data_IF_346412496188
#
_entry.id   IF_346412496188
#
_cell.length_a   1.000
_cell.length_b   1.000
_cell.length_c   1.000
_cell.angle_alpha   90.00
_cell.angle_beta   90.00
_cell.angle_gamma   90.00
#
_symmetry.space_group_name_H-M   'P 1'
#
loop_
_entity.id
_entity.type
_entity.pdbx_description
1 polymer ?
#
# COMPACT_ATOMS: atom_id res chain seq x y z
N UNK A 1 -19.69 -3.51 20.93
CA UNK A 1 -18.08 -3.28 20.13
C UNK A 1 -17.25 -4.74 20.32
N UNK A 2 -17.35 -6.18 20.98
CA UNK A 2 -16.67 -6.66 20.68
C UNK A 2 -16.89 -7.84 19.64
N UNK A 3 -18.05 -7.52 18.71
CA UNK A 3 -18.11 -8.40 16.91
C UNK A 3 -17.58 -7.35 16.19
N UNK A 4 -17.00 -5.57 16.01
CA UNK A 4 -16.21 -5.17 15.15
C UNK A 4 -15.00 -5.49 15.16
N UNK A 5 -14.51 -5.86 16.14
CA UNK A 5 -12.70 -5.95 15.53
C UNK A 5 -12.80 -7.52 14.74
N UNK A 6 -13.17 -8.44 14.86
CA UNK A 6 -13.11 -9.60 14.04
C UNK A 6 -13.61 -9.23 12.43
N UNK A 7 -14.49 -8.34 12.17
CA UNK A 7 -14.59 -8.04 11.07
C UNK A 7 -13.69 -6.97 10.38
N UNK A 8 -13.19 -5.87 10.99
CA UNK A 8 -11.95 -4.97 11.18
C UNK A 8 -10.81 -5.95 10.75
N UNK A 9 -10.13 -6.88 11.35
CA UNK A 9 -9.15 -7.53 11.42
C UNK A 9 -9.10 -8.38 9.89
N UNK A 10 -10.67 -9.25 9.74
CA UNK A 10 -10.77 -9.60 7.86
C UNK A 10 -10.55 -8.97 7.05
N UNK A 11 -11.55 -7.57 7.06
CA UNK A 11 -11.45 -6.50 6.25
C UNK A 11 -9.63 -6.13 5.67
N UNK A 12 -8.82 -5.76 7.18
CA UNK A 12 -7.49 -5.74 6.47
C UNK A 12 -6.63 -6.52 6.36
N UNK A 13 -6.99 -7.49 6.88
CA UNK A 13 -6.14 -9.22 5.78
C UNK A 13 -6.56 -9.24 4.42
N UNK A 14 -7.85 -9.45 4.10
CA UNK A 14 -8.43 -9.75 2.76
C UNK A 14 -7.66 -8.09 1.78
N UNK A 15 -7.85 -7.21 2.11
CA UNK A 15 -7.34 -5.96 1.47
C UNK A 15 -6.03 -6.15 1.28
N UNK A 16 -5.62 -6.70 2.17
CA UNK A 16 -3.86 -6.70 1.43
C UNK A 16 -3.83 -7.64 1.15
N UNK A 17 -4.66 -9.13 0.78
CA UNK A 17 -4.20 -10.21 -0.08
C UNK A 17 -4.68 -9.66 -1.43
N UNK A 18 -5.90 -8.90 -1.56
CA UNK A 18 -6.30 -8.39 -2.75
C UNK A 18 -5.28 -7.46 -3.11
N UNK A 19 -4.46 -6.85 -2.01
CA UNK A 19 -3.96 -5.90 -2.73
C UNK A 19 -2.38 -6.48 -3.75
N UNK A 20 -2.18 -7.50 -2.50
CA UNK A 20 -1.12 -7.96 -3.18
C UNK A 20 -1.11 -8.51 -4.40
N UNK A 21 -2.42 -9.11 -4.46
CA UNK A 21 -2.56 -10.29 -5.80
C UNK A 21 -2.76 -8.91 -7.34
N UNK A 22 -3.39 -8.25 -7.02
CA UNK A 22 -4.10 -7.36 -8.00
C UNK A 22 -3.18 -6.29 -8.23
N UNK A 23 -2.06 -5.64 -7.52
CA UNK A 23 -1.46 -4.67 -7.79
C UNK A 23 -0.31 -5.36 -9.23
N UNK A 24 0.12 -6.52 -9.14
CA UNK A 24 0.81 -6.82 -10.46
C UNK A 24 -0.02 -7.02 -11.32
N UNK A 25 -1.17 -7.50 -11.65
CA UNK A 25 -2.28 -7.60 -12.20
C UNK A 25 -2.47 -6.45 -13.47
N UNK A 26 -2.95 -5.56 -12.74
CA UNK A 26 -3.43 -4.17 -12.86
C UNK A 26 -3.05 -3.63 -13.75
N UNK A 27 -3.14 -3.54 -14.94
CA UNK A 27 -2.91 -2.90 -16.14
C UNK A 27 -3.94 -2.53 -17.81
N UNK A 28 -4.11 -1.47 -17.88
CA UNK A 28 -5.23 -1.19 -18.57
C UNK A 28 -4.74 -0.24 -19.75
N UNK A 29 -5.72 -0.69 -21.44
CA UNK A 29 -4.91 -0.28 -22.58
C UNK A 29 -5.64 1.28 -22.43
N UNK A 30 -6.59 1.53 -22.10
CA UNK A 30 -7.59 2.67 -22.07
C UNK A 30 -7.26 3.88 -22.08
N UNK A 31 -6.15 4.02 -20.48
CA UNK A 31 -5.21 5.42 -20.18
C UNK A 31 -4.57 5.47 -21.13
N UNK A 32 -3.91 6.89 -21.02
CA UNK A 32 -2.58 7.48 -21.93
C UNK A 32 -1.60 6.45 -20.92
N UNK A 33 -1.63 6.00 -19.83
CA UNK A 33 -0.30 5.69 -18.76
C UNK A 33 -1.22 4.17 -18.92
N UNK A 34 -0.50 3.00 -18.76
CA UNK A 34 -0.92 1.87 -18.96
C UNK A 34 -1.03 1.34 -17.83
N UNK A 35 0.50 1.24 -16.83
CA UNK A 35 0.47 0.29 -16.11
C UNK A 35 0.64 1.15 -14.69
N UNK A 36 1.14 2.13 -14.81
CA UNK A 36 1.60 3.07 -13.12
C UNK A 36 0.75 3.46 -12.25
N UNK A 37 -0.46 4.23 -13.30
CA UNK A 37 -1.36 5.24 -12.72
C UNK A 37 -2.11 4.29 -12.00
N UNK A 38 -2.66 3.47 -13.02
CA UNK A 38 -4.42 2.31 -12.42
C UNK A 38 -3.35 1.23 -11.00
N UNK A 39 -2.17 1.19 -11.06
CA UNK A 39 -1.99 0.93 -9.49
C UNK A 39 -1.82 1.54 -8.78
N UNK A 40 -1.13 2.75 -8.84
CA UNK A 40 -1.28 3.90 -7.80
C UNK A 40 -2.34 4.35 -7.41
N UNK A 41 -3.77 4.16 -8.19
CA UNK A 41 -4.98 4.32 -7.68
C UNK A 41 -5.49 3.11 -6.71
N UNK A 42 -5.33 1.84 -6.97
CA UNK A 42 -5.33 0.86 -6.41
C UNK A 42 -4.86 0.95 -5.53
N UNK A 43 -3.97 0.93 -4.90
CA UNK A 43 -2.95 1.37 -3.28
C UNK A 43 -3.26 2.35 -3.18
N UNK A 44 -4.12 3.48 -3.64
CA UNK A 44 -4.76 4.69 -2.68
C UNK A 44 -6.43 3.99 -1.69
N UNK A 45 -6.59 3.71 -3.10
CA UNK A 45 -8.00 2.91 -2.50
C UNK A 45 -7.65 2.14 -1.10
N UNK A 46 -7.03 0.85 -1.42
CA UNK A 46 -6.76 0.05 -0.37
C UNK A 46 -6.00 0.43 1.01
N UNK A 47 -5.13 1.47 0.48
CA UNK A 47 -4.68 2.39 1.87
C UNK A 47 -5.59 2.61 2.80
N UNK A 48 -6.47 3.56 1.95
CA UNK A 48 -8.16 4.58 2.55
C UNK A 48 -8.83 3.49 3.72
N UNK A 49 -8.80 2.09 2.87
CA UNK A 49 -9.69 0.98 2.95
C UNK A 49 -8.98 0.51 4.41
N UNK A 50 -7.55 0.17 4.41
CA UNK A 50 -6.83 -0.37 5.23
C UNK A 50 -6.87 0.34 7.05
N UNK A 51 -6.55 1.83 6.53
CA UNK A 51 -6.06 2.47 7.77
C UNK A 51 -7.26 3.02 8.18
N UNK A 52 -8.72 3.25 7.68
CA UNK A 52 -9.82 3.18 8.17
C UNK A 52 -10.24 2.19 9.02
N UNK A 53 -10.44 0.61 8.53
CA UNK A 53 -10.82 -0.56 9.25
C UNK A 53 -9.74 -0.36 10.66
N UNK A 54 -8.16 -0.08 10.43
CA UNK A 54 -7.90 -0.17 11.64
C UNK A 54 -7.62 1.03 12.58
N UNK A 55 -7.88 2.41 12.29
CA UNK A 55 -8.94 2.93 12.91
C UNK A 55 -9.80 2.26 14.18
N UNK A 56 -10.87 2.43 12.97
CA UNK A 56 -12.46 1.82 13.69
C UNK A 56 -11.52 0.97 15.03
N UNK A 57 -10.91 -0.18 14.36
CA UNK A 57 -10.52 -1.54 15.54
C UNK A 57 -9.57 -0.37 16.61
N UNK A 58 -9.15 -0.03 16.49
CA UNK A 58 -8.33 1.27 17.77
C UNK A 58 -9.70 1.90 18.21
N UNK A 59 -9.86 2.67 18.01
CA UNK A 59 -11.61 3.13 18.79
C UNK A 59 -12.14 2.12 19.44
N UNK A 60 -12.08 1.19 18.74
CA UNK A 60 -13.40 0.09 19.29
C UNK A 60 -12.58 -0.85 20.90
N UNK A 61 -11.23 -0.89 20.71
CA UNK A 61 -10.51 -1.53 21.34
C UNK A 61 -9.93 -0.36 22.75
N UNK A 62 -10.17 1.06 22.24
CA UNK A 62 -9.29 1.76 23.08
C UNK A 62 -7.81 2.16 23.41
N UNK A 63 -7.52 0.93 22.56
CA UNK A 63 -6.38 0.79 22.99
C UNK A 63 -5.31 1.26 22.07
N UNK A 64 -4.06 1.97 22.02
CA UNK A 64 -3.38 2.62 20.55
C UNK A 64 -2.72 1.30 20.44
N UNK A 65 -2.46 0.21 19.25
CA UNK A 65 -1.87 -0.77 18.90
C UNK A 65 -1.09 -0.06 17.84
N UNK A 66 0.15 -0.03 18.21
CA UNK A 66 1.21 0.46 17.45
C UNK A 66 2.49 -0.41 18.51
N UNK A 67 3.03 -2.02 17.23
CA UNK A 67 4.25 -2.60 17.62
C UNK A 67 5.69 -1.34 17.22
N UNK A 68 5.98 -0.99 17.71
CA UNK A 68 7.62 -0.46 16.94
C UNK A 68 8.71 -1.64 16.81
N UNK A 69 8.73 -1.08 15.18
CA UNK A 69 9.81 -1.74 14.72
C UNK A 69 10.91 -1.42 14.06
N UNK A 70 12.22 -1.58 14.37
CA UNK A 70 13.73 -1.09 14.02
C UNK A 70 13.51 -0.12 12.49
N UNK A 71 13.07 -0.50 11.64
CA UNK A 71 12.26 0.06 10.82
C UNK A 71 11.72 1.26 10.66
N UNK A 72 11.27 1.88 11.69
CA UNK A 72 10.50 2.78 11.96
C UNK A 72 10.62 4.50 11.67
N UNK A 73 12.65 4.31 12.40
CA UNK A 73 13.31 5.16 12.30
C UNK A 73 13.67 5.87 10.67
N UNK A 74 14.37 4.44 10.03
CA UNK A 74 14.64 4.90 8.64
C UNK A 74 13.68 5.32 7.57
N UNK A 75 12.49 4.26 8.06
CA UNK A 75 11.26 4.78 7.24
C UNK A 75 10.67 6.48 7.33
N UNK A 76 10.68 6.95 8.42
CA UNK A 76 9.96 8.07 9.04
C UNK A 76 11.23 9.22 8.08
N UNK A 77 12.68 8.59 8.29
CA UNK A 77 13.63 9.66 8.10
C UNK A 77 13.83 10.08 6.78
N UNK A 78 13.63 8.73 5.75
CA UNK A 78 13.37 9.02 4.59
C UNK A 78 12.07 9.57 3.99
N UNK A 79 10.98 9.70 4.51
CA UNK A 79 10.22 10.39 4.41
C UNK A 79 10.39 12.40 4.72
N UNK A 80 10.96 12.43 5.87
CA UNK A 80 10.82 13.35 5.60
C UNK A 80 12.35 13.99 5.16
N UNK A 81 12.97 13.23 4.57
CA UNK A 81 14.17 13.92 3.19
C UNK A 81 13.02 14.01 2.03
N UNK A 82 11.96 13.23 2.24
CA UNK A 82 11.20 13.58 1.09
C UNK A 82 10.21 14.72 1.22
N UNK A 83 10.13 15.05 2.29
CA UNK A 83 9.24 16.16 2.49
C UNK A 83 9.70 17.19 2.36
N UNK A 84 11.25 17.41 2.93
CA UNK A 84 12.15 18.34 2.63
C UNK A 84 12.79 18.58 1.11
N UNK A 85 12.39 17.80 0.47
CA UNK A 85 12.86 17.82 -1.19
C UNK A 85 11.72 18.04 -1.62
N UNK A 86 10.10 18.35 -1.08
CA UNK A 86 8.67 18.90 -1.82
C UNK A 86 8.98 20.03 -1.08
N UNK A 87 9.32 20.56 -0.41
CA UNK A 87 9.58 21.97 0.25
C UNK A 87 10.52 23.12 -0.46
N UNK A 88 11.14 22.00 -0.75
CA UNK A 88 12.61 23.12 -1.70
C UNK A 88 11.93 23.06 -3.74
N UNK A 89 11.02 22.12 -3.78
CA UNK A 89 11.16 21.56 -5.08
C UNK A 89 11.13 23.16 -5.74
N UNK A 90 11.18 23.14 -7.34
CA UNK A 90 10.51 24.40 -7.99
C UNK A 90 9.56 23.83 -8.52
N UNK A 91 9.49 22.46 -9.25
CA UNK A 91 7.39 21.83 -8.90
C UNK A 91 6.78 20.96 -7.71
N UNK A 92 6.18 21.81 -7.62
CA UNK A 92 5.62 21.12 -6.35
C UNK A 92 4.44 20.14 -6.58
N UNK A 93 3.63 20.42 -7.78
CA UNK A 93 2.81 19.14 -8.29
C UNK A 93 3.14 18.44 -8.88
N UNK A 94 4.63 18.17 -9.64
CA UNK A 94 5.35 16.93 -9.12
C UNK A 94 6.03 15.89 -8.43
N UNK A 95 6.60 16.98 -7.59
CA UNK A 95 6.80 16.12 -6.26
C UNK A 95 5.73 15.65 -5.38
N UNK A 96 4.57 16.61 -5.29
CA UNK A 96 3.33 15.64 -4.68
C UNK A 96 2.94 14.75 -5.27
N UNK A 97 2.45 14.40 -6.34
CA UNK A 97 1.29 13.71 -7.21
C UNK A 97 2.76 12.45 -7.92
N UNK A 98 4.15 12.93 -7.99
CA UNK A 98 4.98 12.00 -9.09
C UNK A 98 4.75 12.32 -10.81
N UNK A 99 5.67 12.26 -11.70
CA UNK A 99 5.93 12.21 -12.59
C UNK A 99 5.17 11.45 -13.62
N UNK A 100 4.64 12.34 -14.85
CA UNK A 100 3.93 11.21 -15.54
C UNK A 100 4.71 10.04 -16.19
N UNK A 101 4.12 8.87 -15.84
CA UNK A 101 4.89 7.94 -16.05
C UNK A 101 5.39 6.83 -14.90
N UNK A 102 5.37 7.93 -13.67
CA UNK A 102 6.18 7.01 -12.25
C UNK A 102 5.33 8.25 -11.25
N UNK A 103 3.95 7.70 -11.62
CA UNK A 103 3.09 7.81 -10.18
C UNK A 103 3.46 7.23 -8.52
N UNK A 104 4.09 6.04 -8.74
CA UNK A 104 5.08 5.71 -7.56
C UNK A 104 5.95 6.53 -6.23
N UNK A 105 6.52 7.95 -7.23
CA UNK A 105 7.30 8.47 -6.83
C UNK A 105 7.04 9.61 -5.78
N UNK A 106 5.83 10.09 -5.60
CA UNK A 106 5.35 11.43 -5.49
C UNK A 106 4.79 10.92 -3.85
N UNK A 107 4.84 12.20 -3.04
CA UNK A 107 5.24 12.76 -1.66
C UNK A 107 3.98 11.55 -1.35
N UNK A 108 2.61 11.60 -2.10
CA UNK A 108 1.43 10.87 -1.37
C UNK A 108 1.74 9.38 -1.29
N UNK A 109 2.34 8.90 -2.33
CA UNK A 109 2.49 7.57 -2.84
C UNK A 109 3.53 6.73 -1.56
N UNK A 110 4.22 7.91 -1.33
CA UNK A 110 5.19 7.23 -0.36
C UNK A 110 4.67 7.38 0.78
N UNK A 111 3.70 8.72 1.72
CA UNK A 111 2.96 8.35 2.59
C UNK A 111 2.06 7.37 2.90
N UNK A 112 1.76 6.98 2.04
CA UNK A 112 0.65 5.72 1.23
C UNK A 112 1.29 4.06 2.31
N UNK A 113 2.62 3.84 1.34
CA UNK A 113 3.16 3.52 2.14
C UNK A 113 3.77 3.40 2.97
N UNK A 114 3.93 4.36 3.84
CA UNK A 114 4.22 4.12 5.52
C UNK A 114 3.04 3.62 6.21
N UNK A 115 1.89 4.15 5.57
CA UNK A 115 0.72 3.60 6.49
C UNK A 115 0.01 2.10 6.08
N UNK A 116 0.90 1.75 4.84
CA UNK A 116 0.33 0.39 4.68
C UNK A 116 1.51 -0.53 5.42
N UNK A 117 3.03 0.26 5.30
CA UNK A 117 3.76 -0.65 6.24
C UNK A 117 3.59 -1.01 7.70
N UNK A 118 2.92 0.38 8.63
CA UNK A 118 2.64 0.04 10.02
C UNK A 118 1.24 -0.92 10.17
N UNK A 119 0.38 -0.53 9.31
CA UNK A 119 -0.66 -1.15 9.28
C UNK A 119 -0.51 -2.61 9.08
N UNK A 120 -0.03 -3.23 7.92
CA UNK A 120 0.43 -4.83 8.43
C UNK A 120 1.67 -4.76 9.35
N UNK A 121 2.45 -4.64 9.62
CA UNK A 121 3.34 -4.86 10.62
C UNK A 121 2.06 -4.69 12.01
N UNK A 122 1.21 -3.95 12.20
CA UNK A 122 0.88 -4.20 13.20
C UNK A 122 -0.79 -5.34 13.25
N UNK A 123 -0.98 -5.40 11.88
CA UNK A 123 -2.28 -6.59 11.92
C UNK A 123 -2.63 -7.79 11.19
N UNK A 124 -1.02 -7.98 10.47
CA UNK A 124 -0.37 -9.52 9.75
C UNK A 124 0.51 -9.96 11.16
N UNK A 125 0.04 -11.41 11.05
CA UNK A 125 1.27 -12.67 11.50
C UNK A 125 1.57 -13.41 10.90
N UNK A 126 2.53 -13.98 11.41
CA UNK A 126 3.18 -14.64 10.25
C UNK A 126 2.59 -15.71 9.18
N UNK A 127 1.55 -16.23 9.70
CA UNK A 127 1.12 -17.44 8.95
C UNK A 127 -0.20 -16.26 7.96
N UNK A 128 -0.49 -14.96 7.77
CA UNK A 128 -1.23 -14.27 6.85
C UNK A 128 0.20 -13.60 5.82
N UNK A 129 1.11 -13.65 6.63
CA UNK A 129 2.39 -12.67 5.91
C UNK A 129 2.54 -13.73 4.87
N UNK A 130 2.71 -15.23 5.27
CA UNK A 130 2.90 -15.84 4.24
C UNK A 130 2.27 -16.61 3.16
N UNK A 131 0.80 -16.42 3.66
CA UNK A 131 -0.39 -15.95 2.65
C UNK A 131 -0.15 -14.82 1.66
N UNK A 132 0.01 -13.62 1.82
CA UNK A 132 0.31 -12.89 1.32
C UNK A 132 1.43 -12.84 0.30
N UNK A 133 2.55 -13.35 0.79
CA UNK A 133 3.46 -13.44 -0.40
C UNK A 133 3.01 -14.58 -1.05
N UNK A 134 2.54 -15.51 -0.69
CA UNK A 134 1.98 -16.49 -2.11
C UNK A 134 0.79 -15.97 -2.99
N UNK A 135 -0.12 -15.15 -2.57
CA UNK A 135 -0.36 -14.35 -3.14
C UNK A 135 -0.03 -13.19 -3.97
N UNK A 136 1.22 -12.89 -3.83
CA UNK A 136 2.26 -11.74 -4.73
C UNK A 136 2.64 -12.62 -5.49
N UNK A 137 2.82 -13.85 -5.13
CA UNK A 137 4.14 -15.16 -6.09
C UNK A 137 2.88 -15.29 -7.46
N UNK A 138 1.71 -15.74 -6.71
CA UNK A 138 0.51 -16.11 -8.14
C UNK A 138 0.59 -15.29 -8.68
N UNK A 139 0.08 -14.02 -8.55
CA UNK A 139 -0.15 -13.05 -9.50
C UNK A 139 0.94 -12.62 -10.58
N UNK A 140 2.28 -12.26 -9.55
CA UNK A 140 3.47 -12.48 -10.34
C UNK A 140 3.80 -13.60 -11.65
N UNK A 141 3.53 -15.09 -10.93
CA UNK A 141 3.72 -16.05 -12.10
C UNK A 141 2.54 -15.90 -13.24
N UNK A 142 1.61 -15.23 -13.11
CA UNK A 142 0.24 -15.23 -14.16
C UNK A 142 0.72 -13.94 -15.00
N UNK A 143 1.08 -13.11 -14.65
CA UNK A 143 2.33 -11.88 -15.29
C UNK A 143 3.40 -12.60 -16.16
N UNK A 144 4.12 -13.07 -15.54
CA UNK A 144 5.00 -13.57 -16.14
C UNK A 144 4.81 -14.64 -17.57
N UNK A 145 3.78 -15.21 -17.65
CA UNK A 145 3.11 -16.32 -18.47
C UNK A 145 2.63 -14.97 -19.64
N UNK A 146 1.43 -14.10 -19.24
CA UNK A 146 1.35 -13.30 -19.73
C UNK A 146 1.97 -12.42 -20.70
N UNK A 147 3.15 -12.04 -20.06
CA UNK A 147 4.83 -11.37 -20.50
C UNK A 147 5.37 -12.36 -21.91
N UNK A 148 5.47 -13.38 -21.24
CA UNK A 148 6.33 -14.15 -22.29
C UNK A 148 5.46 -14.69 -23.25
N UNK A 149 4.07 -14.91 -23.44
CA UNK A 149 2.69 -15.21 -24.27
C UNK A 149 2.94 -13.84 -25.27
N UNK A 150 3.21 -13.09 -25.29
CA UNK A 150 3.08 -11.62 -25.81
C UNK A 150 4.53 -11.50 -26.48
N UNK A 151 5.52 -12.26 -26.49
CA UNK A 151 6.61 -12.27 -27.18
C UNK A 151 6.42 -13.18 -28.03
#
# INVERSE_FOLDING_TARGET
MKKLNPICNRVIEYSFYFLFFLVPLIMTPWNYELFEFNKMLLVYFFTILIVAAWLIKMIADKKFLFKRSFWDIPLVLFFLSQLVSFLVSIDRHTSLWGYYSRFNGGLVSIFCYLLLYWAFVNNMDKRKTLYSMFYVLCSATLVAFYGVAEH
#
